data_IF_036944365188
#
_entry.id   IF_036944365188
#
_cell.length_a   1.000
_cell.length_b   1.000
_cell.length_c   1.000
_cell.angle_alpha   90.00
_cell.angle_beta   90.00
_cell.angle_gamma   90.00
#
_symmetry.space_group_name_H-M   'P 1'
#
loop_
_entity.id
_entity.type
_entity.pdbx_description
1 polymer ?
#
# COMPACT_ATOMS: atom_id res chain seq x y z
N UNK A 1 17.85 26.34 2.65
CA UNK A 1 17.91 25.16 2.28
C UNK A 1 16.92 24.33 1.48
N UNK A 2 16.22 24.25 0.89
CA UNK A 2 14.54 24.02 0.31
C UNK A 2 15.21 22.41 0.66
N UNK A 3 14.01 21.55 1.42
CA UNK A 3 13.76 20.32 1.54
C UNK A 3 12.88 19.88 -0.05
N UNK A 4 13.45 19.48 -0.58
CA UNK A 4 12.96 18.67 -1.78
C UNK A 4 12.50 17.43 -1.12
N UNK A 5 11.51 17.12 -0.38
CA UNK A 5 11.44 15.84 0.39
C UNK A 5 10.74 15.02 -0.90
N UNK A 6 10.13 15.48 -2.19
CA UNK A 6 8.64 14.88 -2.24
C UNK A 6 9.28 13.68 -3.71
N UNK A 7 10.43 13.34 -3.45
CA UNK A 7 11.38 12.61 -4.62
C UNK A 7 11.96 11.07 -3.95
N UNK A 8 11.85 11.36 -2.53
CA UNK A 8 12.84 9.50 -1.83
C UNK A 8 12.41 9.45 -1.10
N UNK A 9 10.81 9.83 -0.18
CA UNK A 9 10.45 9.06 0.47
C UNK A 9 9.81 8.10 0.72
N UNK A 10 9.99 6.89 1.27
CA UNK A 10 9.01 5.44 1.43
C UNK A 10 7.84 5.76 1.51
N UNK A 11 7.67 6.82 1.95
CA UNK A 11 5.58 7.15 2.16
C UNK A 11 4.85 7.28 1.57
N UNK A 12 5.46 7.86 -0.03
CA UNK A 12 4.43 7.77 -1.13
C UNK A 12 4.50 6.38 -1.67
N UNK A 13 4.75 5.15 -1.25
CA UNK A 13 4.46 3.60 -1.34
C UNK A 13 3.19 3.28 -0.58
N UNK A 14 3.72 3.80 0.49
CA UNK A 14 1.96 3.23 1.71
C UNK A 14 0.75 4.04 1.65
N UNK A 15 0.07 3.62 0.43
CA UNK A 15 -1.35 4.04 -0.04
C UNK A 15 -2.54 3.38 0.43
N UNK A 16 -3.60 4.53 1.41
CA UNK A 16 -4.37 3.82 2.04
C UNK A 16 -5.73 3.00 1.17
N UNK A 17 -5.56 1.56 1.01
CA UNK A 17 -6.71 1.42 0.20
C UNK A 17 -8.02 0.62 1.44
N UNK A 18 -8.98 1.36 0.85
CA UNK A 18 -10.57 1.07 1.83
C UNK A 18 -11.66 0.43 0.66
N UNK A 19 -12.32 -0.31 0.73
CA UNK A 19 -13.66 -1.09 0.56
C UNK A 19 -14.82 -0.16 1.47
N UNK A 20 -16.05 -0.02 0.61
CA UNK A 20 -17.11 0.50 1.03
C UNK A 20 -18.09 -0.67 0.09
N UNK A 21 -18.88 -1.41 1.21
CA UNK A 21 -20.08 -2.20 0.89
C UNK A 21 -21.34 -2.53 1.66
N UNK A 22 -22.18 -2.48 0.88
CA UNK A 22 -23.59 -2.29 1.61
C UNK A 22 -23.71 -3.58 2.64
N UNK A 23 -23.35 -4.64 2.61
CA UNK A 23 -23.57 -5.84 2.98
C UNK A 23 -22.29 -6.01 4.00
N UNK A 24 -21.68 -4.72 4.21
CA UNK A 24 -20.36 -4.97 5.19
C UNK A 24 -21.06 -4.53 6.62
N UNK A 25 -20.82 -5.35 7.84
CA UNK A 25 -21.46 -4.49 8.85
C UNK A 25 -20.89 -4.25 9.70
N UNK A 26 -19.20 -4.18 9.66
CA UNK A 26 -18.34 -4.10 10.84
C UNK A 26 -17.01 -3.14 9.83
N UNK A 27 -16.37 -2.37 10.41
CA UNK A 27 -15.30 -1.92 10.14
C UNK A 27 -13.95 -2.97 10.19
N UNK A 28 -13.44 -2.99 9.53
CA UNK A 28 -12.26 -3.98 9.58
C UNK A 28 -11.21 -3.20 9.21
N UNK A 29 -9.90 -3.76 9.87
CA UNK A 29 -8.30 -2.85 9.36
C UNK A 29 -7.45 -3.40 9.39
N UNK A 30 -6.71 -3.50 8.06
CA UNK A 30 -5.82 -4.49 8.52
C UNK A 30 -4.25 -4.15 7.36
N UNK A 31 -3.18 -3.94 8.24
CA UNK A 31 -1.89 -3.86 7.72
C UNK A 31 -1.09 -4.90 6.93
N UNK A 32 -0.88 -4.97 5.58
CA UNK A 32 -0.84 -5.89 5.10
C UNK A 32 -0.18 -5.48 3.78
N UNK A 33 0.79 -6.20 3.14
CA UNK A 33 1.84 -5.53 2.19
C UNK A 33 1.05 -6.37 0.89
N UNK A 34 -0.03 -5.11 0.35
CA UNK A 34 -0.34 -5.85 -1.08
C UNK A 34 0.16 -4.44 -2.01
N UNK A 35 0.36 -4.98 -3.88
CA UNK A 35 0.83 -4.16 -4.58
C UNK A 35 0.06 -3.91 -5.37
N UNK A 36 -0.11 -2.88 -6.04
CA UNK A 36 -0.85 -1.91 -7.02
C UNK A 36 -0.80 -2.45 -8.04
N UNK A 37 0.00 -3.65 -8.79
CA UNK A 37 0.05 -4.23 -9.73
C UNK A 37 -0.98 -5.18 -9.92
N UNK A 38 -1.56 -5.71 -8.59
CA UNK A 38 -2.53 -6.83 -8.97
C UNK A 38 -3.84 -6.10 -8.31
N UNK A 39 -4.13 -4.98 -8.77
CA UNK A 39 -5.23 -4.12 -8.48
C UNK A 39 -6.77 -4.93 -9.46
N UNK A 40 -6.13 -5.26 -10.39
CA UNK A 40 -6.96 -5.67 -11.66
C UNK A 40 -7.66 -6.79 -11.24
N UNK A 41 -6.93 -7.62 -10.78
CA UNK A 41 -7.39 -9.08 -10.39
C UNK A 41 -7.82 -9.21 -9.08
N UNK A 42 -7.19 -8.58 -7.63
CA UNK A 42 -8.08 -7.82 -7.04
C UNK A 42 -9.47 -7.37 -7.16
N UNK A 43 -9.99 -6.65 -7.98
CA UNK A 43 -11.63 -5.86 -8.29
C UNK A 43 -11.95 -6.82 -8.64
N UNK A 44 -11.30 -7.38 -9.53
CA UNK A 44 -11.87 -8.53 -10.51
C UNK A 44 -12.60 -10.00 -9.64
N UNK A 45 -11.74 -10.30 -8.12
CA UNK A 45 -12.24 -11.12 -7.62
C UNK A 45 -13.44 -10.96 -6.82
N UNK A 46 -12.65 -9.46 -6.38
CA UNK A 46 -13.98 -8.59 -5.50
C UNK A 46 -15.63 -8.49 -6.09
N UNK A 47 -15.56 -8.44 -7.27
CA UNK A 47 -16.80 -8.16 -7.94
C UNK A 47 -17.31 -9.68 -8.99
N UNK A 48 -16.68 -10.48 -8.35
CA UNK A 48 -17.04 -11.80 -8.87
C UNK A 48 -16.73 -12.21 -10.45
N UNK A 49 -15.68 -11.45 -11.15
CA UNK A 49 -15.02 -11.22 -12.25
C UNK A 49 -14.76 -12.93 -12.70
N UNK A 50 -14.69 -13.75 -13.93
CA UNK A 50 -14.26 -14.88 -14.11
C UNK A 50 -13.88 -14.56 -15.59
N UNK A 51 -12.79 -14.74 -15.21
CA UNK A 51 -11.87 -14.71 -17.06
C UNK A 51 -10.95 -15.42 -16.89
N UNK A 52 -9.95 -16.71 -17.88
CA UNK A 52 -8.86 -17.68 -18.27
C UNK A 52 -7.67 -16.85 -17.80
N UNK A 53 -7.60 -15.23 -18.40
CA UNK A 53 -6.34 -15.05 -18.00
C UNK A 53 -6.17 -13.96 -16.66
N UNK A 54 -7.35 -14.15 -15.89
CA UNK A 54 -7.20 -13.67 -14.54
C UNK A 54 -7.04 -14.87 -13.52
N UNK A 55 -5.67 -14.24 -12.74
CA UNK A 55 -5.40 -15.02 -11.52
C UNK A 55 -6.28 -14.96 -10.53
N UNK A 56 -6.63 -15.83 -9.90
CA UNK A 56 -8.04 -15.98 -9.08
C UNK A 56 -7.84 -15.62 -7.70
N UNK A 57 -6.64 -15.92 -7.09
CA UNK A 57 -6.25 -16.03 -5.79
C UNK A 57 -5.97 -14.84 -5.38
N UNK A 58 -6.35 -13.54 -6.05
CA UNK A 58 -5.69 -12.45 -5.34
C UNK A 58 -6.80 -11.47 -4.95
N UNK A 59 -6.57 -11.39 -3.60
CA UNK A 59 -7.32 -10.86 -2.56
C UNK A 59 -6.98 -9.32 -1.96
N UNK A 60 -7.65 -8.11 -2.70
CA UNK A 60 -6.76 -6.61 -2.33
C UNK A 60 -7.39 -6.71 -0.47
N UNK A 61 -8.49 -6.76 -0.17
CA UNK A 61 -9.10 -6.66 1.21
C UNK A 61 -9.44 -7.78 2.35
N UNK A 62 -8.32 -8.73 2.12
CA UNK A 62 -8.25 -9.68 3.49
C UNK A 62 -6.95 -9.38 3.94
N UNK A 63 -6.48 -9.81 5.16
CA UNK A 63 -5.64 -9.89 6.46
C UNK A 63 -4.36 -10.77 5.74
N UNK A 64 -4.72 -12.22 4.75
CA UNK A 64 -3.85 -12.44 4.09
C UNK A 64 -3.52 -11.93 3.16
N UNK A 65 -2.43 -11.14 3.30
CA UNK A 65 -1.25 -10.90 2.61
C UNK A 65 -0.48 -12.69 3.22
N UNK A 66 -0.43 -13.54 1.63
CA UNK A 66 -0.02 -14.68 2.27
C UNK A 66 1.51 -14.65 2.69
N UNK A 67 1.87 -15.43 3.48
CA UNK A 67 3.37 -15.53 3.86
C UNK A 67 4.59 -15.36 2.75
N UNK A 68 4.71 -14.26 2.48
CA UNK A 68 5.41 -13.37 1.00
C UNK A 68 3.91 -13.38 0.21
N UNK A 69 3.20 -12.29 -0.03
CA UNK A 69 2.76 -12.58 -1.93
C UNK A 69 4.13 -13.56 -2.86
N UNK A 70 3.47 -14.36 -3.64
CA UNK A 70 4.68 -15.10 -3.71
C UNK A 70 5.95 -14.87 -4.81
N UNK A 71 5.18 -13.05 -5.66
CA UNK A 71 5.70 -12.56 -6.03
C UNK A 71 5.97 -11.12 -5.61
N UNK A 72 6.59 -10.22 -4.88
CA UNK A 72 6.50 -8.74 -4.41
C UNK A 72 6.74 -8.02 -5.41
N UNK A 73 7.36 -8.90 -6.80
CA UNK A 73 7.87 -8.03 -8.23
C UNK A 73 8.75 -7.49 -7.85
N UNK A 74 9.79 -7.83 -6.57
CA UNK A 74 10.63 -6.95 -6.04
C UNK A 74 10.68 -5.68 -5.94
N UNK A 75 9.43 -5.56 -5.21
CA UNK A 75 9.17 -3.88 -5.22
C UNK A 75 9.79 -3.50 -3.74
N UNK A 76 9.62 -4.55 -2.81
CA UNK A 76 9.84 -3.98 -1.43
C UNK A 76 11.58 -3.97 -1.71
N UNK A 77 12.14 -4.56 -2.14
CA UNK A 77 13.64 -4.18 -2.53
C UNK A 77 13.85 -3.44 -3.02
N UNK A 78 13.35 -3.08 -4.27
CA UNK A 78 13.54 -1.32 -4.86
C UNK A 78 13.02 -0.33 -4.39
N UNK A 79 11.77 -0.51 -3.22
CA UNK A 79 12.12 0.65 -2.42
C UNK A 79 12.57 0.87 -1.21
N UNK A 80 13.06 -0.10 -0.79
CA UNK A 80 14.52 -0.47 0.31
C UNK A 80 15.63 0.19 -0.24
N UNK A 81 16.27 0.00 -1.31
CA UNK A 81 17.18 0.31 -2.31
C UNK A 81 17.37 1.16 -2.52
N UNK A 82 16.42 2.30 -3.11
CA UNK A 82 16.21 3.87 -3.52
C UNK A 82 15.34 5.01 -3.32
N UNK A 83 15.35 4.53 -1.84
CA UNK A 83 14.65 5.26 -0.72
C UNK A 83 15.06 6.02 0.38
N UNK A 84 14.82 6.88 0.77
CA UNK A 84 15.62 7.26 1.98
C UNK A 84 14.71 6.42 3.51
N UNK A 85 15.50 6.30 4.58
CA UNK A 85 14.94 5.08 5.30
C UNK A 85 14.27 6.16 6.40
N UNK A 86 14.97 7.83 6.54
CA UNK A 86 14.06 8.76 7.63
C UNK A 86 12.86 9.57 6.94
N UNK A 87 11.95 8.70 8.23
CA UNK A 87 10.52 9.66 7.75
C UNK A 87 10.98 11.20 7.88
N UNK A 88 10.44 12.18 7.19
CA UNK A 88 10.61 13.58 7.29
C UNK A 88 10.06 14.06 8.41
N UNK A 89 10.79 14.28 9.06
CA UNK A 89 10.20 14.67 10.84
C UNK A 89 9.18 16.05 10.65
N UNK A 90 8.05 15.82 11.49
CA UNK A 90 7.02 17.43 11.67
C UNK A 90 8.22 18.47 11.91
N UNK A 91 7.80 19.57 10.70
CA UNK A 91 8.90 21.25 11.12
C UNK A 91 8.12 21.27 12.25
N UNK A 92 8.75 21.62 13.03
CA UNK A 92 8.05 22.58 14.63
C UNK A 92 8.35 23.87 13.93
N UNK A 93 6.90 24.38 14.30
CA UNK A 93 6.66 25.88 14.09
C UNK A 93 6.80 26.25 15.54
N UNK A 94 6.58 25.80 16.63
CA UNK A 94 6.69 26.60 17.99
C UNK A 94 8.13 27.17 18.13
N UNK A 95 8.10 28.35 17.22
CA UNK A 95 9.61 29.49 17.69
C UNK A 95 10.04 29.26 19.27
N UNK A 96 11.45 29.08 19.22
CA UNK A 96 12.23 29.12 20.42
C UNK A 96 11.81 29.97 21.31
N UNK A 97 11.32 30.83 21.82
CA UNK A 97 11.29 32.52 23.00
C UNK A 97 12.77 31.85 23.40
N UNK A 98 13.27 32.88 22.69
CA UNK A 98 14.43 33.08 23.14
C UNK A 98 14.33 33.94 25.17
#
# INVERSE_FOLDING_TARGET
MLFNQNCFSRNHHNVPLFKIASDDTERKEYKAFKSGLNFVEGIANWIGIKNPKLTRDEDLFSPESPEADKDDFGLQKRIDEKYEKGDDPAIDIRLKRK
#
